data_IF_724835525808
#
_entry.id   IF_724835525808
#
_cell.length_a   1.000
_cell.length_b   1.000
_cell.length_c   1.000
_cell.angle_alpha   90.00
_cell.angle_beta   90.00
_cell.angle_gamma   90.00
#
_symmetry.space_group_name_H-M   'P 1'
#
loop_
_entity.id
_entity.type
_entity.pdbx_description
1 polymer ?
#
# COMPACT_ATOMS: atom_id res chain seq x y z
N UNK A 1 1.14 17.55 0.39
CA UNK A 1 -0.33 18.17 -0.26
C UNK A 1 -0.69 16.78 -1.28
N UNK A 2 -0.03 17.04 -2.09
CA UNK A 2 -0.83 16.29 -3.55
C UNK A 2 -0.81 14.49 -2.81
N UNK A 3 -0.20 13.83 -2.01
CA UNK A 3 0.16 12.77 -0.90
C UNK A 3 -1.30 12.72 -0.40
N UNK A 4 -1.53 13.96 0.56
CA UNK A 4 -2.39 13.69 1.44
C UNK A 4 -3.99 13.95 0.50
N UNK A 5 -4.46 14.24 -0.40
CA UNK A 5 -5.35 14.56 -1.68
C UNK A 5 -5.67 13.06 -1.26
N UNK A 6 -4.35 12.19 -2.33
CA UNK A 6 -4.44 10.39 -2.44
C UNK A 6 -4.97 9.97 -1.24
N UNK A 7 -4.44 10.21 -0.04
CA UNK A 7 -4.74 9.26 0.97
C UNK A 7 -5.92 9.96 0.77
N UNK A 8 -6.55 10.67 1.43
CA UNK A 8 -8.06 11.02 1.38
C UNK A 8 -9.13 10.52 0.47
N UNK A 9 -8.40 10.24 -0.78
CA UNK A 9 -9.51 9.54 -2.19
C UNK A 9 -8.91 7.90 -1.61
N UNK A 10 -7.93 7.60 -1.65
CA UNK A 10 -8.25 5.98 -1.57
C UNK A 10 -9.11 5.51 -0.15
N UNK A 11 -8.77 6.18 0.90
CA UNK A 11 -9.93 5.93 2.41
C UNK A 11 -11.17 6.18 1.28
N UNK A 12 -11.65 7.51 1.35
CA UNK A 12 -13.17 7.71 0.47
C UNK A 12 -13.64 6.05 -0.20
N UNK A 13 -12.62 6.11 -1.23
CA UNK A 13 -13.04 4.50 -2.11
C UNK A 13 -13.22 3.46 -1.30
N UNK A 14 -12.32 2.94 -0.38
CA UNK A 14 -11.95 2.09 0.83
C UNK A 14 -13.58 1.78 1.45
N UNK A 15 -13.47 3.25 1.88
CA UNK A 15 -14.86 2.83 2.99
C UNK A 15 -16.12 2.99 2.30
N UNK A 16 -16.29 3.56 1.18
CA UNK A 16 -17.71 4.17 0.50
C UNK A 16 -18.11 2.15 -0.15
N UNK A 17 -16.73 1.68 -0.86
CA UNK A 17 -16.84 0.64 -1.62
C UNK A 17 -16.96 -1.07 0.11
N UNK A 18 -16.38 -0.52 0.54
CA UNK A 18 -16.59 -1.60 2.21
C UNK A 18 -18.38 -1.46 3.17
N UNK A 19 -18.48 -0.05 2.75
CA UNK A 19 -19.99 -0.33 3.35
C UNK A 19 -21.14 -0.09 2.36
N UNK A 20 -20.61 -0.14 1.00
CA UNK A 20 -21.53 -0.83 -0.03
C UNK A 20 -21.49 -2.38 0.35
N UNK A 21 -20.27 -3.04 0.02
CA UNK A 21 -20.96 -4.59 0.45
C UNK A 21 -21.42 -4.93 1.87
N UNK A 22 -21.42 -4.10 2.68
CA UNK A 22 -21.69 -4.75 4.54
C UNK A 22 -23.24 -4.50 4.29
N UNK A 23 -24.01 -3.16 3.65
CA UNK A 23 -25.17 -3.10 3.72
C UNK A 23 -25.70 -3.68 2.72
N UNK A 24 -25.23 -4.39 1.84
CA UNK A 24 -26.47 -5.03 0.45
C UNK A 24 -25.72 -6.16 0.34
N UNK A 25 -24.95 -7.44 0.89
CA UNK A 25 -24.98 -8.39 1.13
C UNK A 25 -24.45 -8.72 2.04
N UNK A 26 -25.43 -10.39 2.23
CA UNK A 26 -25.15 -10.80 3.80
C UNK A 26 -23.86 -11.42 3.74
N UNK A 27 -23.27 -11.71 4.79
CA UNK A 27 -22.32 -12.39 4.87
C UNK A 27 -21.86 -13.88 4.36
N UNK A 28 -20.61 -14.15 3.76
CA UNK A 28 -20.46 -15.40 2.82
C UNK A 28 -21.61 -15.25 1.64
N UNK A 29 -21.80 -14.25 1.04
CA UNK A 29 -23.00 -14.17 -0.11
C UNK A 29 -21.69 -13.68 -1.54
N UNK A 30 -22.06 -14.09 -1.92
CA UNK A 30 -21.11 -14.28 -3.37
C UNK A 30 -21.98 -13.86 -4.87
N UNK A 31 -21.49 -12.52 -5.70
CA UNK A 31 -21.79 -12.02 -6.72
C UNK A 31 -20.91 -12.81 -7.62
N UNK A 32 -20.79 -13.68 -8.53
CA UNK A 32 -20.19 -13.47 -9.80
C UNK A 32 -19.62 -11.84 -10.83
N UNK A 33 -18.83 -11.82 -10.97
CA UNK A 33 -18.31 -10.40 -11.76
C UNK A 33 -17.56 -11.21 -13.34
N UNK A 34 -17.04 -11.96 -13.02
CA UNK A 34 -16.03 -12.75 -14.23
C UNK A 34 -16.26 -13.95 -14.41
N UNK A 35 -17.35 -15.24 -14.52
CA UNK A 35 -17.58 -16.04 -14.25
C UNK A 35 -16.92 -16.62 -13.00
N UNK A 36 -16.48 -17.68 -12.07
CA UNK A 36 -16.01 -18.51 -11.66
C UNK A 36 -14.31 -17.81 -11.13
N UNK A 37 -13.94 -16.57 -12.04
CA UNK A 37 -12.66 -16.24 -11.83
C UNK A 37 -12.99 -14.85 -10.87
N UNK A 38 -13.83 -14.00 -11.00
CA UNK A 38 -14.24 -12.84 -10.28
C UNK A 38 -15.04 -12.70 -9.12
N UNK A 39 -15.10 -12.75 -7.66
CA UNK A 39 -16.26 -12.33 -7.21
C UNK A 39 -16.42 -11.82 -6.60
N UNK A 40 -17.64 -11.16 -6.15
CA UNK A 40 -17.81 -9.83 -4.82
C UNK A 40 -18.23 -10.70 -3.86
N UNK A 41 -17.51 -11.20 -2.70
CA UNK A 41 -17.45 -11.88 -1.76
C UNK A 41 -17.75 -11.31 -0.32
N UNK A 42 -18.73 -11.17 0.50
CA UNK A 42 -18.82 -9.99 1.61
C UNK A 42 -18.12 -11.44 2.46
N UNK A 43 -16.75 -10.54 3.25
CA UNK A 43 -16.05 -11.31 3.84
C UNK A 43 -15.85 -10.67 5.30
N UNK A 44 -15.70 -10.89 6.73
CA UNK A 44 -15.29 -10.19 7.98
C UNK A 44 -13.79 -10.82 8.63
N UNK A 45 -12.93 -10.13 8.49
CA UNK A 45 -11.66 -10.17 8.59
C UNK A 45 -11.13 -9.85 9.86
N UNK A 46 -11.04 -10.90 10.55
CA UNK A 46 -10.48 -10.69 12.44
C UNK A 46 -8.82 -10.70 12.05
N UNK A 47 -8.04 -11.02 11.20
CA UNK A 47 -6.74 -11.61 11.14
C UNK A 47 -5.96 -10.58 10.22
N UNK A 48 -5.05 -11.36 9.76
CA UNK A 48 -3.79 -10.91 8.87
C UNK A 48 -4.31 -11.34 7.54
N UNK A 49 -3.69 -11.52 6.68
CA UNK A 49 -3.68 -12.70 4.85
C UNK A 49 -3.37 -13.57 5.89
N UNK A 50 -4.19 -15.05 5.27
CA UNK A 50 -4.26 -16.15 5.98
C UNK A 50 -4.72 -16.67 6.75
N UNK A 51 -5.61 -15.38 7.92
CA UNK A 51 -6.60 -16.03 8.83
C UNK A 51 -4.77 -15.58 10.15
N UNK A 52 -3.60 -15.37 9.87
CA UNK A 52 -2.56 -15.12 10.69
C UNK A 52 -3.20 -14.02 11.88
N UNK A 53 -2.85 -14.25 13.16
CA UNK A 53 -2.81 -13.14 14.25
C UNK A 53 -4.29 -13.12 14.52
N UNK A 54 -5.19 -13.96 14.21
CA UNK A 54 -7.23 -13.91 14.70
C UNK A 54 -7.27 -13.46 15.80
N UNK A 55 -7.91 -12.19 15.93
CA UNK A 55 -8.40 -11.44 17.47
C UNK A 55 -7.00 -10.55 18.31
N UNK A 56 -6.25 -10.80 17.58
CA UNK A 56 -5.00 -9.80 17.80
C UNK A 56 -5.11 -8.41 17.63
N UNK A 57 -6.32 -7.85 17.77
CA UNK A 57 -6.33 -6.23 17.03
C UNK A 57 -6.03 -5.67 17.80
N UNK A 58 -5.28 -5.66 18.75
CA UNK A 58 -4.14 -5.02 19.64
C UNK A 58 -2.60 -4.64 18.64
N UNK A 59 -2.06 -5.86 18.34
CA UNK A 59 -1.19 -5.64 17.26
C UNK A 59 -1.28 -4.95 16.13
N UNK A 60 -2.49 -5.15 15.54
CA UNK A 60 -2.60 -4.39 13.93
C UNK A 60 -2.41 -3.08 14.29
N UNK A 61 -3.49 -2.94 15.75
CA UNK A 61 -3.75 -1.43 16.18
C UNK A 61 -2.10 -0.81 16.49
N UNK A 62 -1.36 -1.19 16.97
CA UNK A 62 -0.16 -0.85 17.37
C UNK A 62 0.99 -0.71 15.92
N UNK A 63 0.64 -1.49 15.13
CA UNK A 63 1.93 -1.78 14.05
C UNK A 63 1.19 -0.38 13.03
N UNK A 64 -0.04 -0.20 12.87
CA UNK A 64 -0.63 0.61 12.03
C UNK A 64 -0.21 1.85 12.60
N UNK A 65 -0.43 2.48 13.85
CA UNK A 65 -0.06 3.75 14.39
C UNK A 65 1.23 3.78 14.41
N UNK A 66 2.30 2.92 14.73
CA UNK A 66 3.40 3.25 13.94
C UNK A 66 3.80 3.31 12.55
N UNK A 67 3.30 2.78 11.64
CA UNK A 67 3.33 3.12 9.94
C UNK A 67 3.22 4.20 9.83
N UNK A 68 1.59 4.50 10.00
CA UNK A 68 1.45 5.93 10.17
C UNK A 68 1.58 6.95 10.29
N UNK A 69 2.04 7.05 11.86
CA UNK A 69 3.07 8.24 11.98
C UNK A 69 4.46 8.28 11.80
N UNK A 70 5.09 7.31 11.13
CA UNK A 70 6.31 6.50 10.36
C UNK A 70 5.95 7.69 9.33
N UNK A 71 5.29 7.30 8.45
CA UNK A 71 5.00 7.93 6.79
C UNK A 71 4.69 9.74 6.78
N UNK A 72 3.83 9.50 8.11
CA UNK A 72 3.42 11.33 8.68
C UNK A 72 4.38 11.98 8.73
N UNK A 73 5.50 11.56 9.38
CA UNK A 73 6.97 11.98 10.24
C UNK A 73 7.48 12.49 8.63
N UNK A 74 7.73 11.24 8.08
CA UNK A 74 8.70 11.24 6.37
C UNK A 74 8.24 12.37 5.65
N UNK A 75 6.96 12.31 5.66
CA UNK A 75 6.49 13.12 4.60
C UNK A 75 6.43 14.81 4.96
N UNK A 76 6.16 14.64 6.65
CA UNK A 76 6.68 16.52 6.59
C UNK A 76 8.07 16.84 6.66
N UNK A 77 9.28 16.01 7.07
CA UNK A 77 10.69 15.70 6.89
C UNK A 77 10.86 15.99 5.46
N UNK A 78 10.20 15.42 4.38
CA UNK A 78 10.76 15.71 2.94
C UNK A 78 10.10 16.27 2.39
N UNK A 79 11.03 17.86 2.56
CA UNK A 79 9.94 18.74 1.20
C UNK A 79 10.37 18.88 -0.30
N UNK A 80 9.82 18.04 -0.89
CA UNK A 80 10.17 17.68 -2.64
C UNK A 80 11.24 16.99 -2.75
N UNK A 81 11.00 16.04 -4.26
CA UNK A 81 11.52 15.85 -5.21
C UNK A 81 10.94 14.67 -5.87
N UNK A 82 10.36 13.68 -5.36
CA UNK A 82 10.36 12.53 -5.21
C UNK A 82 8.24 12.44 -5.77
N UNK A 83 8.07 12.84 -6.82
CA UNK A 83 6.80 12.49 -7.02
C UNK A 83 6.25 11.26 -7.08
N UNK A 84 7.09 10.07 -7.50
CA UNK A 84 6.47 8.59 -7.27
C UNK A 84 6.24 8.26 -5.79
N UNK A 85 7.53 8.78 -5.10
CA UNK A 85 7.09 8.21 -3.42
C UNK A 85 6.01 9.00 -2.88
N UNK A 86 5.84 10.20 -3.18
CA UNK A 86 4.64 11.00 -2.84
C UNK A 86 3.61 10.56 -3.11
N UNK A 87 3.44 9.88 -4.15
CA UNK A 87 1.85 9.28 -4.82
C UNK A 87 2.03 7.75 -3.90
N UNK A 88 3.26 6.87 -3.79
CA UNK A 88 3.48 5.81 -3.13
C UNK A 88 3.09 5.75 -1.63
N UNK A 89 3.37 6.81 -1.23
CA UNK A 89 2.89 7.11 0.51
C UNK A 89 1.74 7.46 0.79
N UNK A 90 0.86 8.14 -0.42
CA UNK A 90 0.12 8.84 -0.20
C UNK A 90 -1.56 7.33 -0.28
N UNK A 91 -1.16 6.40 -1.32
CA UNK A 91 -1.59 4.71 -1.16
C UNK A 91 -1.62 4.54 -0.17
N UNK A 92 -0.51 3.93 0.57
CA UNK A 92 -0.18 3.04 1.76
C UNK A 92 -0.86 4.17 2.82
N UNK A 93 -0.95 5.63 3.12
CA UNK A 93 -1.10 6.02 4.28
C UNK A 93 -2.85 5.99 3.85
N UNK A 94 -3.30 5.85 2.96
CA UNK A 94 -4.93 6.11 2.80
C UNK A 94 -5.35 4.59 3.05
N UNK A 95 -4.93 3.75 2.39
CA UNK A 95 -5.36 2.53 2.97
C UNK A 95 -5.17 1.64 3.76
N UNK A 96 -3.66 2.28 4.55
CA UNK A 96 -3.78 1.81 6.35
C UNK A 96 -4.50 2.76 7.31
N UNK A 97 -4.87 3.89 6.89
CA UNK A 97 -5.99 4.66 7.67
C UNK A 97 -7.48 3.88 7.91
N UNK A 98 -7.91 3.34 6.27
CA UNK A 98 -9.25 2.72 6.19
C UNK A 98 -8.93 1.00 7.07
N UNK A 99 -7.97 0.00 6.52
CA UNK A 99 -7.94 -1.00 7.73
C UNK A 99 -8.33 -0.90 9.19
N UNK A 100 -7.30 0.88 9.16
CA UNK A 100 -7.93 0.70 10.75
C UNK A 100 -8.98 1.27 11.23
N UNK A 101 -9.85 2.44 10.14
CA UNK A 101 -10.58 2.62 11.14
C UNK A 101 -11.89 1.12 11.08
N UNK A 102 -11.74 0.44 10.42
CA UNK A 102 -12.51 -0.69 10.40
C UNK A 102 -12.58 -1.67 11.60
N UNK A 103 -11.02 -1.92 11.95
CA UNK A 103 -10.66 -2.55 13.62
C UNK A 103 -10.98 -1.41 14.06
N UNK A 104 -10.93 -0.70 14.88
CA UNK A 104 -11.14 0.44 15.60
C UNK A 104 -12.88 0.34 15.92
N UNK A 105 -13.37 0.12 14.84
CA UNK A 105 -14.86 0.33 15.08
C UNK A 105 -15.43 -0.90 14.88
N UNK A 106 -15.16 -2.01 14.30
CA UNK A 106 -15.91 -3.35 14.39
C UNK A 106 -15.74 -4.06 14.34
N UNK A 107 -13.68 -4.35 14.80
CA UNK A 107 -12.95 -5.30 15.33
C UNK A 107 -12.12 -6.25 14.16
N UNK A 108 -12.79 -6.04 13.20
CA UNK A 108 -12.66 -6.62 12.21
C UNK A 108 -12.39 -5.43 10.64
N UNK A 109 -12.02 -5.74 9.72
CA UNK A 109 -12.21 -5.83 8.35
C UNK A 109 -13.33 -6.07 7.21
N UNK A 110 -13.72 -5.05 6.36
CA UNK A 110 -14.66 -5.47 5.43
C UNK A 110 -13.41 -5.81 4.41
N UNK A 111 -13.89 -7.60 3.93
CA UNK A 111 -12.74 -8.08 2.90
C UNK A 111 -14.12 -8.01 1.78
N UNK A 112 -13.96 -8.20 0.08
CA UNK A 112 -14.73 -8.28 -0.64
C UNK A 112 -14.43 -8.98 -2.02
N UNK A 113 -13.06 -8.79 -2.43
CA UNK A 113 -12.17 -9.06 -3.83
C UNK A 113 -12.05 -10.45 -3.62
N UNK A 114 -12.33 -11.17 -3.99
CA UNK A 114 -11.99 -12.71 -4.61
C UNK A 114 -11.72 -12.88 -5.42
N UNK A 115 -10.77 -13.92 -5.87
CA UNK A 115 -9.49 -13.89 -7.43
C UNK A 115 -9.69 -15.52 -6.95
N UNK A 116 -10.48 -16.43 -8.35
CA UNK A 116 -9.85 -18.34 -8.35
C UNK A 116 -9.39 -18.57 -9.69
N UNK A 117 -7.79 -19.26 -9.04
CA UNK A 117 -6.95 -19.77 -10.20
C UNK A 117 -7.33 -21.32 -10.33
N UNK A 118 -8.69 -21.69 -11.12
CA UNK A 118 -8.88 -22.85 -11.06
C UNK A 118 -9.21 -23.63 -9.46
N UNK A 119 -8.45 -24.02 -9.20
CA UNK A 119 -8.28 -24.93 -7.61
C UNK A 119 -8.22 -23.95 -6.42
N UNK A 120 -6.75 -23.02 -6.70
CA UNK A 120 -6.63 -22.38 -6.05
C UNK A 120 -7.61 -20.67 -5.59
N UNK A 121 -8.33 -20.08 -4.30
CA UNK A 121 -8.34 -19.57 -4.36
C UNK A 121 -7.59 -18.08 -3.22
N UNK A 122 -7.43 -17.21 -4.40
CA UNK A 122 -6.46 -15.89 -3.41
C UNK A 122 -7.73 -15.39 -1.76
N UNK A 123 -6.38 -15.44 -0.90
CA UNK A 123 -7.30 -14.76 0.24
C UNK A 123 -8.17 -13.61 -0.46
N UNK A 124 -9.34 -12.99 0.33
CA UNK A 124 -9.99 -12.44 -0.15
C UNK A 124 -9.38 -10.96 0.46
N UNK A 125 -9.36 -9.66 -0.29
CA UNK A 125 -8.89 -8.44 0.31
C UNK A 125 -10.07 -7.60 -0.02
N UNK A 126 -9.40 -5.91 -0.24
CA UNK A 126 -10.04 -4.85 -0.12
C UNK A 126 -9.32 -3.38 -1.11
N UNK A 127 -10.25 -2.76 -1.27
CA UNK A 127 -9.56 -1.61 -1.81
C UNK A 127 -8.21 -1.14 -1.67
N UNK A 128 -7.93 -1.22 0.24
CA UNK A 128 -7.34 -0.59 0.82
C UNK A 128 -6.01 -1.39 0.93
N UNK A 129 -6.22 -2.52 0.82
CA UNK A 129 -5.39 -3.64 0.48
C UNK A 129 -4.33 -3.70 -0.86
N UNK A 130 -5.31 -3.27 -1.79
CA UNK A 130 -5.02 -3.18 -3.20
C UNK A 130 -3.80 -2.32 -3.36
N UNK A 131 -4.15 -0.63 -2.83
CA UNK A 131 -3.44 0.35 -2.39
C UNK A 131 -2.30 0.48 -1.81
N UNK A 132 -2.01 -0.54 -0.95
CA UNK A 132 -0.83 -0.60 -0.01
C UNK A 132 -0.16 -1.37 -0.71
N UNK A 133 -0.11 -2.40 -1.09
CA UNK A 133 0.90 -3.43 -2.19
C UNK A 133 1.00 -2.79 -2.89
N UNK A 134 0.19 -1.39 -3.82
CA UNK A 134 0.40 -1.30 -5.07
C UNK A 134 1.55 0.42 -4.68
N UNK A 135 1.14 0.70 -3.05
CA UNK A 135 2.21 2.05 -2.58
C UNK A 135 3.47 1.40 -2.51
N UNK A 136 3.64 0.09 -1.94
CA UNK A 136 4.89 -0.37 -1.02
C UNK A 136 5.45 -0.46 -2.39
N UNK A 137 4.92 -1.44 -3.47
CA UNK A 137 5.51 -1.69 -4.67
C UNK A 137 6.19 -0.44 -5.45
N UNK A 138 5.70 0.36 -5.33
CA UNK A 138 6.09 1.76 -5.51
C UNK A 138 7.16 2.28 -5.16
N UNK A 139 7.73 2.43 -3.45
CA UNK A 139 8.32 2.51 -2.88
C UNK A 139 9.69 1.74 -3.41
N UNK A 140 9.44 0.55 -3.28
CA UNK A 140 10.55 -0.19 -3.81
C UNK A 140 11.15 0.03 -5.43
N UNK A 141 10.56 0.35 -6.27
CA UNK A 141 10.81 0.25 -7.51
C UNK A 141 11.16 1.71 -7.49
N UNK A 142 10.82 2.67 -6.94
CA UNK A 142 11.57 4.33 -6.45
C UNK A 142 12.95 3.75 -6.01
N UNK A 143 12.88 2.87 -4.64
CA UNK A 143 13.95 2.83 -4.41
C UNK A 143 15.84 2.33 -4.88
N UNK A 144 15.04 1.52 -6.15
CA UNK A 144 15.67 0.81 -6.73
C UNK A 144 16.24 1.85 -7.95
N UNK A 145 15.62 2.67 -8.31
CA UNK A 145 15.56 3.80 -9.22
C UNK A 145 16.64 5.13 -8.48
N UNK A 146 16.96 5.01 -7.27
CA UNK A 146 17.45 6.31 -6.55
C UNK A 146 18.95 5.64 -6.71
N UNK A 147 19.11 4.46 -6.24
CA UNK A 147 20.38 3.40 -5.86
C UNK A 147 21.30 3.07 -7.23
N UNK A 148 20.42 3.35 -8.39
CA UNK A 148 20.93 2.79 -9.84
C UNK A 148 21.71 4.37 -10.11
N UNK A 149 20.99 5.50 -10.33
CA UNK A 149 21.31 6.79 -10.09
C UNK A 149 22.43 7.51 -9.30
N UNK A 150 22.78 6.84 -8.00
CA UNK A 150 23.58 6.70 -7.05
C UNK A 150 25.08 6.44 -7.69
N UNK A 151 24.79 4.97 -8.23
CA UNK A 151 25.98 4.58 -8.17
C UNK A 151 26.85 5.06 -10.30
N UNK A 152 25.83 5.47 -10.97
CA UNK A 152 26.07 5.97 -12.26
C UNK A 152 27.08 7.57 -11.85
N UNK A 153 26.42 8.16 -11.35
CA UNK A 153 26.58 9.93 -10.97
C UNK A 153 28.37 9.65 -10.06
N UNK A 154 28.43 8.25 -8.99
CA UNK A 154 29.44 8.21 -8.74
C UNK A 154 30.76 7.61 -9.83
N UNK A 155 30.70 6.83 -10.99
CA UNK A 155 31.14 6.50 -12.25
C UNK A 155 31.64 7.53 -12.95
N UNK A 156 30.41 8.43 -13.12
CA UNK A 156 31.29 9.72 -13.74
C UNK A 156 31.43 10.58 -13.05
N UNK A 157 32.14 10.50 -11.94
CA UNK A 157 32.81 11.59 -10.81
C UNK A 157 34.60 11.03 -10.97
N UNK A 158 34.15 9.32 -11.12
CA UNK A 158 35.73 8.71 -10.70
C UNK A 158 36.58 9.09 -11.94
N UNK A 159 35.37 8.73 -13.02
CA UNK A 159 35.98 8.95 -14.39
C UNK A 159 36.57 10.16 -15.08
N UNK A 160 35.75 11.31 -14.55
CA UNK A 160 36.13 12.89 -14.47
C UNK A 160 37.77 12.92 -13.50
N UNK A 161 37.44 12.92 -12.30
CA UNK A 161 38.90 13.11 -11.61
C UNK A 161 39.80 12.23 -12.53
N UNK A 162 39.58 11.25 -12.74
CA UNK A 162 41.02 10.44 -13.60
C UNK A 162 41.40 11.10 -14.84
N UNK A 163 40.35 12.06 -15.65
CA UNK A 163 40.76 12.37 -16.82
C UNK A 163 41.60 13.75 -16.18
N UNK A 164 40.76 14.52 -15.37
CA UNK A 164 41.52 15.68 -14.82
C UNK A 164 43.41 15.68 -14.27
N UNK A 165 43.15 14.20 -13.29
CA UNK A 165 44.82 14.02 -12.92
C UNK A 165 45.37 13.83 -14.42
N UNK A 166 45.30 13.21 -15.22
CA UNK A 166 45.90 12.98 -16.69
C UNK A 166 46.34 13.94 -17.59
N UNK A 167 45.33 14.97 -17.38
CA UNK A 167 45.77 16.22 -18.31
C UNK A 167 46.49 17.24 -17.42
N UNK A 168 46.49 17.37 -16.07
CA UNK A 168 47.23 18.07 -15.26
C UNK A 168 49.10 17.69 -15.39
N UNK A 169 49.12 16.89 -15.66
CA UNK A 169 50.58 15.88 -15.39
C UNK A 169 50.84 16.07 -17.03
N UNK A 170 50.96 16.55 -17.91
CA UNK A 170 51.22 17.07 -19.15
C UNK A 170 51.71 18.54 -19.39
#
# INVERSE_FOLDING_TARGET
MVYYLIALIVFLVDQGTKYLIATRLEIGEQISVIGDFFLITSHRNRGAAFGILEGQQWFFFLVTVVVVSGIVWYLNKTRHSRKLLSVALGLVLGGAIGNFLDRIINGEVVDFLLFNFGSYSFPIFNVADSCIVIGVGLILLDSFRDLKNGEEITEIKEVKEAKEVREGNE
#
